data_IF_025781934780
#
_entry.id   IF_025781934780
#
_cell.length_a   1.000
_cell.length_b   1.000
_cell.length_c   1.000
_cell.angle_alpha   90.00
_cell.angle_beta   90.00
_cell.angle_gamma   90.00
#
_symmetry.space_group_name_H-M   'P 1'
#
loop_
_entity.id
_entity.type
_entity.pdbx_description
1 polymer ?
#
# COMPACT_ATOMS: atom_id res chain seq x y z
N UNK A 1 -5.71 4.90 22.53
CA UNK A 1 -6.14 4.85 20.71
C UNK A 1 -4.39 4.87 20.57
N UNK A 2 -4.48 4.26 19.57
CA UNK A 2 -3.31 4.82 18.19
C UNK A 2 -2.46 5.76 17.70
N UNK A 3 -3.19 6.86 17.90
CA UNK A 3 -2.80 8.14 17.90
C UNK A 3 -3.02 8.47 16.19
N UNK A 4 -3.57 7.66 15.27
CA UNK A 4 -4.25 7.41 14.18
C UNK A 4 -3.08 7.89 13.43
N UNK A 5 -1.94 7.18 13.45
CA UNK A 5 -0.62 7.12 12.60
C UNK A 5 -0.40 6.92 10.95
N UNK A 6 -1.33 5.61 10.86
CA UNK A 6 -1.67 5.53 9.53
C UNK A 6 -2.63 6.68 8.88
N UNK A 7 -3.22 7.54 9.55
CA UNK A 7 -3.77 8.57 8.94
C UNK A 7 -2.98 10.09 8.58
N UNK A 8 -2.17 10.01 10.01
CA UNK A 8 -1.13 11.55 9.98
C UNK A 8 0.10 11.42 9.54
N UNK A 9 0.97 10.09 10.00
CA UNK A 9 2.32 9.81 9.50
C UNK A 9 3.07 10.86 10.69
N UNK A 10 3.23 11.03 11.95
CA UNK A 10 3.41 12.30 12.49
C UNK A 10 4.31 10.82 13.12
N UNK A 11 5.42 11.80 13.71
CA UNK A 11 6.47 11.31 13.83
C UNK A 11 6.85 12.26 15.08
N UNK A 12 7.52 11.43 16.23
CA UNK A 12 7.36 12.27 17.49
C UNK A 12 8.30 13.60 17.58
N UNK A 13 9.73 13.31 16.69
CA UNK A 13 10.70 14.28 16.28
C UNK A 13 11.19 14.52 15.00
N UNK A 14 9.70 14.52 14.15
CA UNK A 14 10.12 14.64 12.53
C UNK A 14 9.13 14.96 12.15
N UNK A 15 8.75 16.05 11.35
CA UNK A 15 7.76 16.39 10.24
C UNK A 15 8.54 16.50 8.98
N UNK A 16 7.42 15.64 7.97
CA UNK A 16 7.85 14.98 7.13
C UNK A 16 8.38 16.94 5.86
N UNK A 17 8.96 17.28 5.09
CA UNK A 17 9.20 18.88 4.41
C UNK A 17 7.71 18.40 3.33
N UNK A 18 7.97 17.29 2.34
CA UNK A 18 7.45 17.01 1.08
C UNK A 18 6.29 15.75 0.62
N UNK A 19 6.76 15.18 1.44
CA UNK A 19 5.52 14.02 1.85
C UNK A 19 4.27 14.74 3.09
N UNK A 20 3.16 15.07 2.75
CA UNK A 20 2.22 16.04 3.27
C UNK A 20 2.21 15.03 4.74
N UNK A 21 2.27 16.26 5.63
CA UNK A 21 1.98 16.19 6.99
C UNK A 21 0.30 16.39 7.14
N UNK A 22 -0.22 15.74 8.50
CA UNK A 22 -1.38 16.56 8.76
C UNK A 22 -2.62 15.30 7.71
N UNK A 23 -2.27 14.40 6.71
CA UNK A 23 -3.17 13.35 6.64
C UNK A 23 -2.10 12.66 5.66
N UNK A 24 -3.25 11.43 4.92
CA UNK A 24 -2.47 10.33 4.11
C UNK A 24 -2.77 10.66 2.53
N UNK A 25 -2.11 10.42 2.16
CA UNK A 25 -2.37 10.16 0.66
C UNK A 25 -2.83 8.72 0.77
N UNK A 26 -4.31 8.27 0.60
CA UNK A 26 -4.62 6.64 0.40
C UNK A 26 -5.10 6.93 -1.08
N UNK A 27 -4.20 5.44 -1.03
CA UNK A 27 -4.50 4.90 -2.51
C UNK A 27 -5.81 4.05 -2.79
N UNK A 28 -6.45 4.34 -3.90
CA UNK A 28 -8.42 3.92 -4.10
C UNK A 28 -7.98 3.17 -5.39
N UNK A 29 -9.41 1.73 -5.02
CA UNK A 29 -9.43 1.28 -6.68
C UNK A 29 -10.15 2.93 -7.79
N UNK A 30 -10.17 2.10 -8.61
CA UNK A 30 -10.80 2.88 -9.75
C UNK A 30 -12.34 3.47 -9.34
N UNK A 31 -12.72 2.18 -9.19
CA UNK A 31 -14.46 1.75 -9.01
C UNK A 31 -14.62 2.25 -7.60
N UNK A 32 -13.48 2.57 -6.68
CA UNK A 32 -13.97 3.03 -5.74
C UNK A 32 -14.02 4.73 -5.47
N UNK A 33 -13.35 5.00 -6.14
CA UNK A 33 -12.72 6.78 -6.90
C UNK A 33 -14.16 7.10 -7.50
N UNK A 34 -14.60 5.92 -8.34
CA UNK A 34 -16.15 6.52 -9.12
C UNK A 34 -16.99 7.01 -8.72
N UNK A 35 -17.10 5.86 -7.57
CA UNK A 35 -18.35 5.50 -6.55
C UNK A 35 -18.15 6.67 -5.65
N UNK A 36 -16.94 6.70 -5.16
CA UNK A 36 -17.53 8.46 -4.09
C UNK A 36 -17.55 9.46 -4.96
N UNK A 37 -17.38 9.66 -6.46
CA UNK A 37 -17.25 10.78 -7.38
C UNK A 37 -18.78 10.96 -7.34
N UNK A 38 -19.43 10.07 -7.38
CA UNK A 38 -20.69 9.63 -7.88
C UNK A 38 -21.60 10.15 -7.06
N UNK A 39 -21.18 9.44 -5.34
CA UNK A 39 -21.71 9.39 -4.54
C UNK A 39 -21.74 10.76 -3.83
N UNK A 40 -21.37 11.69 -4.16
CA UNK A 40 -20.99 13.24 -3.64
C UNK A 40 -21.21 14.17 -5.06
N UNK A 41 -21.79 13.90 -6.03
CA UNK A 41 -22.31 14.82 -7.26
C UNK A 41 -21.02 15.36 -7.42
N UNK A 42 -20.24 14.55 -8.22
CA UNK A 42 -18.43 15.47 -8.65
C UNK A 42 -18.22 14.49 -9.40
N UNK A 43 -17.13 15.04 -10.57
CA UNK A 43 -16.65 14.66 -11.31
C UNK A 43 -15.15 13.54 -10.30
N UNK A 44 -14.99 12.59 -11.10
CA UNK A 44 -13.40 11.54 -10.65
C UNK A 44 -12.77 12.55 -10.52
N UNK A 45 -12.23 13.85 -11.32
CA UNK A 45 -11.23 14.56 -11.32
C UNK A 45 -11.16 15.61 -10.14
N UNK A 46 -12.52 15.87 -9.81
CA UNK A 46 -12.46 16.57 -8.52
C UNK A 46 -12.38 15.80 -6.91
N UNK A 47 -12.28 14.86 -7.04
CA UNK A 47 -11.63 13.70 -5.59
C UNK A 47 -10.28 13.44 -6.15
N UNK A 48 -9.76 12.98 -7.21
CA UNK A 48 -8.59 12.85 -7.34
C UNK A 48 -7.56 13.69 -7.09
N UNK A 49 -6.58 13.14 -5.97
CA UNK A 49 -5.39 13.97 -5.63
C UNK A 49 -4.15 13.69 -7.08
N UNK A 50 -3.78 12.33 -7.08
CA UNK A 50 -2.87 12.09 -8.07
C UNK A 50 -3.11 11.04 -8.63
N UNK A 51 -2.65 10.79 -10.00
CA UNK A 51 -2.93 9.46 -10.62
C UNK A 51 -1.31 9.23 -10.76
N UNK A 52 -0.47 7.80 -10.53
CA UNK A 52 0.19 7.20 -10.80
C UNK A 52 -0.05 6.08 -11.87
N UNK A 53 0.67 6.23 -12.83
CA UNK A 53 0.64 4.91 -13.95
C UNK A 53 1.78 4.21 -13.83
N UNK A 54 2.01 3.05 -13.69
CA UNK A 54 3.20 2.14 -13.85
C UNK A 54 2.91 1.30 -15.00
N UNK A 55 3.92 1.99 -16.27
CA UNK A 55 3.68 0.87 -17.38
C UNK A 55 4.21 -0.34 -17.27
N UNK A 56 3.97 -1.29 -17.71
CA UNK A 56 5.26 -2.92 -17.33
C UNK A 56 5.18 -3.79 -18.58
N UNK A 57 3.93 -3.33 -19.27
CA UNK A 57 3.80 -4.59 -20.83
C UNK A 57 2.78 -3.47 -21.81
N UNK A 58 3.41 -3.47 -22.80
CA UNK A 58 2.79 -3.04 -23.90
C UNK A 58 2.02 -2.06 -24.03
N UNK A 59 0.84 -1.79 -23.82
CA UNK A 59 -0.39 -1.05 -23.61
C UNK A 59 -1.21 -0.75 -22.24
N UNK A 60 -0.41 -1.72 -21.63
CA UNK A 60 -0.91 -1.76 -20.52
C UNK A 60 -0.12 -0.94 -18.90
N UNK A 61 -1.00 -0.63 -17.69
CA UNK A 61 -0.33 0.00 -16.89
C UNK A 61 -0.82 -0.49 -15.34
N UNK A 62 -0.36 -0.56 -14.48
CA UNK A 62 -1.05 -0.52 -13.31
C UNK A 62 -1.34 1.11 -12.90
N UNK A 63 -2.84 1.40 -12.83
CA UNK A 63 -2.81 2.94 -12.09
C UNK A 63 -3.20 2.65 -10.71
N UNK A 64 -2.21 3.34 -10.24
CA UNK A 64 -2.75 3.72 -8.72
C UNK A 64 -3.64 5.02 -8.37
N UNK A 65 -4.61 5.33 -8.17
CA UNK A 65 -5.13 6.80 -7.81
C UNK A 65 -5.48 7.17 -5.63
N UNK A 66 -4.55 8.18 -5.98
CA UNK A 66 -4.43 8.64 -4.37
C UNK A 66 -5.31 9.81 -4.13
N UNK A 67 -5.80 10.12 -3.09
CA UNK A 67 -6.15 11.15 -2.40
C UNK A 67 -6.05 11.43 -1.28
N UNK A 68 -5.83 12.68 -1.10
CA UNK A 68 -5.45 13.22 0.34
C UNK A 68 -6.68 12.85 1.13
N UNK A 69 -6.56 12.15 2.28
CA UNK A 69 -7.49 12.00 3.61
C UNK A 69 -6.64 13.20 4.78
N UNK A 70 -7.17 13.96 5.09
CA UNK A 70 -7.55 14.97 5.72
C UNK A 70 -8.69 14.49 7.26
N UNK A 71 -8.92 13.37 7.11
CA UNK A 71 -9.61 12.73 8.52
C UNK A 71 -8.98 12.40 9.64
N UNK A 72 -7.91 12.36 9.58
CA UNK A 72 -6.88 12.16 10.78
C UNK A 72 -7.15 11.01 11.47
N UNK A 73 -8.01 9.71 10.92
CA UNK A 73 -8.46 8.71 11.79
C UNK A 73 -9.82 8.84 12.66
N UNK A 74 -10.22 10.32 12.29
CA UNK A 74 -11.72 10.33 12.55
C UNK A 74 -12.79 10.03 11.50
N UNK A 75 -12.97 9.24 10.53
CA UNK A 75 -13.47 8.94 9.55
C UNK A 75 -15.19 8.50 10.23
N UNK A 76 -16.30 9.22 9.34
CA UNK A 76 -17.72 9.22 10.40
C UNK A 76 -18.46 7.62 9.92
N UNK A 77 -17.66 7.10 8.97
CA UNK A 77 -18.17 5.78 8.91
C UNK A 77 -17.30 4.71 8.22
N UNK A 78 -17.63 3.45 8.24
CA UNK A 78 -17.02 1.93 7.68
C UNK A 78 -17.19 2.34 6.44
N UNK A 79 -18.37 2.60 5.72
CA UNK A 79 -18.87 2.49 4.31
C UNK A 79 -17.95 3.47 3.96
N UNK A 80 -17.58 4.73 4.04
CA UNK A 80 -16.72 5.83 3.24
C UNK A 80 -15.05 4.97 3.24
N UNK A 81 -14.56 4.03 4.03
CA UNK A 81 -12.93 3.70 4.05
C UNK A 81 -12.93 2.44 2.75
N UNK A 82 -11.90 3.58 2.32
CA UNK A 82 -11.32 2.90 1.43
C UNK A 82 -10.62 1.37 1.31
N UNK A 83 -10.85 0.32 0.48
CA UNK A 83 -10.55 -0.85 1.12
C UNK A 83 -8.79 -1.57 1.67
N UNK A 84 -7.94 -0.47 1.15
CA UNK A 84 -6.98 -0.37 1.88
C UNK A 84 -6.68 0.00 3.16
N UNK A 85 -8.05 1.08 3.55
CA UNK A 85 -7.95 1.50 5.20
C UNK A 85 -8.79 0.41 6.19
N UNK A 86 -9.43 0.01 5.30
CA UNK A 86 -10.29 -1.34 6.24
C UNK A 86 -9.15 -2.55 6.45
N UNK A 87 -8.26 -2.94 5.58
CA UNK A 87 -7.11 -3.69 5.45
C UNK A 87 -6.19 -3.45 6.36
N UNK A 88 -6.13 -2.53 6.71
CA UNK A 88 -4.86 -1.83 7.77
C UNK A 88 -5.25 -2.55 9.05
N UNK A 89 -3.98 -3.09 9.30
CA UNK A 89 -2.47 -2.76 9.47
C UNK A 89 -1.93 -3.93 7.95
N UNK A 90 -2.91 -4.66 7.64
CA UNK A 90 -2.10 -5.76 6.95
C UNK A 90 -3.10 -5.97 5.46
N UNK A 91 -2.57 -6.01 4.67
CA UNK A 91 -2.75 -6.12 3.14
C UNK A 91 -2.52 -8.01 2.76
N UNK A 92 -3.64 -8.55 2.71
CA UNK A 92 -3.39 -10.27 2.32
C UNK A 92 -2.64 -10.13 0.61
N UNK A 93 -1.78 -11.29 0.51
CA UNK A 93 -1.27 -11.43 -0.79
C UNK A 93 -1.74 -12.87 -0.95
N UNK A 94 -2.24 -12.97 -1.95
CA UNK A 94 -3.13 -14.24 -2.78
C UNK A 94 -2.03 -15.06 -3.68
N UNK A 95 -1.97 -16.10 -4.05
CA UNK A 95 -1.33 -16.85 -5.08
C UNK A 95 -2.48 -16.51 -6.01
N UNK A 96 -2.29 -17.22 -7.64
CA UNK A 96 -2.77 -17.22 -8.60
C UNK A 96 -4.02 -17.76 -8.55
N UNK A 97 -4.27 -18.93 -7.61
CA UNK A 97 -5.26 -19.90 -7.52
C UNK A 97 -5.99 -19.39 -5.93
N UNK A 98 -5.08 -18.16 -6.08
CA UNK A 98 -6.46 -17.57 -4.79
C UNK A 98 -6.37 -18.41 -2.88
N UNK A 99 -5.06 -18.62 -2.54
CA UNK A 99 -4.52 -19.37 -1.45
C UNK A 99 -3.85 -17.97 -0.85
N UNK A 100 -4.08 -17.79 0.33
CA UNK A 100 -3.54 -16.50 1.39
C UNK A 100 -1.95 -17.42 1.31
N UNK A 101 -1.15 -16.62 0.80
CA UNK A 101 0.46 -16.87 1.03
C UNK A 101 1.01 -15.70 2.08
N UNK A 102 0.75 -14.41 1.91
CA UNK A 102 0.94 -13.81 3.67
C UNK A 102 0.07 -12.95 3.76
N UNK A 103 0.24 -11.64 4.95
CA UNK A 103 -0.39 -10.60 5.23
C UNK A 103 0.93 -9.93 4.93
N UNK A 104 0.89 -8.75 4.30
CA UNK A 104 1.62 -7.87 4.13
C UNK A 104 1.88 -6.41 5.37
N UNK A 105 2.65 -5.60 5.40
CA UNK A 105 2.41 -4.51 5.68
C UNK A 105 1.67 -3.01 4.70
N UNK A 106 0.48 -2.94 5.52
CA UNK A 106 -0.41 -2.19 5.01
C UNK A 106 0.18 -0.75 4.30
N UNK A 107 1.37 0.07 4.87
CA UNK A 107 1.87 1.22 4.34
C UNK A 107 3.32 1.15 4.29
N UNK A 108 4.20 1.99 3.05
CA UNK A 108 5.43 1.71 3.07
C UNK A 108 6.34 2.34 4.52
N UNK A 109 5.22 3.19 5.49
CA UNK A 109 6.27 3.42 6.83
C UNK A 109 6.57 2.05 7.36
N UNK A 110 5.27 1.27 7.89
CA UNK A 110 5.43 0.00 8.64
C UNK A 110 5.94 -1.24 7.80
N UNK A 111 6.22 -1.01 6.63
CA UNK A 111 7.25 -1.61 5.52
C UNK A 111 8.83 -1.22 6.45
N UNK A 112 9.18 0.04 6.44
CA UNK A 112 9.93 0.73 6.74
C UNK A 112 10.56 0.58 7.93
N UNK A 113 9.83 0.25 8.86
CA UNK A 113 9.78 0.05 10.59
C UNK A 113 9.61 -1.53 10.84
N UNK A 114 9.13 -2.37 10.20
CA UNK A 114 9.36 -4.13 9.87
C UNK A 114 10.99 -3.80 9.42
N UNK A 115 11.30 -3.54 8.27
CA UNK A 115 12.51 -4.08 7.59
C UNK A 115 13.66 -3.68 8.46
N UNK A 116 13.67 -2.71 8.89
CA UNK A 116 14.90 -2.05 10.07
C UNK A 116 14.77 -2.75 11.50
N UNK A 117 14.03 -3.34 11.34
CA UNK A 117 13.51 -3.55 13.14
C UNK A 117 13.15 -2.84 14.06
N UNK A 118 12.45 -1.94 13.58
CA UNK A 118 11.86 -0.86 14.38
C UNK A 118 10.57 -1.00 15.02
N UNK A 119 10.57 -0.60 16.06
CA UNK A 119 8.86 -0.36 16.80
C UNK A 119 8.54 0.26 15.83
N UNK A 120 6.91 0.06 15.13
CA UNK A 120 5.92 0.77 14.74
C UNK A 120 5.26 1.45 15.63
N UNK A 121 4.65 2.65 14.92
CA UNK A 121 4.61 3.52 16.14
C UNK A 121 2.77 2.95 16.25
N UNK A 122 2.09 2.52 15.38
CA UNK A 122 1.15 1.57 15.56
C UNK A 122 0.74 0.66 16.70
N UNK A 123 -0.48 1.04 17.67
CA UNK A 123 -0.46 0.31 18.29
C UNK A 123 -1.40 -1.17 18.12
N UNK A 124 -2.32 -1.02 16.85
CA UNK A 124 -2.89 -1.66 16.61
C UNK A 124 -2.33 -3.28 15.94
N UNK A 125 -1.11 -2.72 15.60
CA UNK A 125 -0.34 -4.07 14.58
C UNK A 125 0.01 -4.54 15.72
N UNK A 126 -0.83 -5.70 15.52
CA UNK A 126 -0.43 -6.96 16.73
C UNK A 126 0.34 -7.96 15.78
N UNK A 127 0.69 -9.29 16.31
CA UNK A 127 1.32 -10.17 15.92
C UNK A 127 1.28 -10.41 14.65
N UNK A 128 1.54 -10.01 13.59
CA UNK A 128 1.39 -10.89 12.20
C UNK A 128 1.21 -12.34 12.37
N UNK A 129 1.62 -13.35 13.15
CA UNK A 129 1.75 -14.27 12.91
C UNK A 129 0.22 -15.21 13.42
N UNK A 130 -0.57 -13.98 14.55
CA UNK A 130 -1.85 -14.38 14.70
C UNK A 130 -2.87 -13.93 13.80
N UNK A 131 -2.76 -12.52 13.12
CA UNK A 131 -3.97 -12.03 12.12
C UNK A 131 -3.74 -13.34 11.29
N UNK A 132 -2.41 -13.53 10.75
CA UNK A 132 -2.38 -14.93 9.67
C UNK A 132 -3.29 -16.46 10.01
N UNK A 133 -2.80 -16.30 11.17
CA UNK A 133 -3.82 -17.55 11.65
C UNK A 133 -5.23 -17.34 11.71
N UNK A 134 -5.84 -16.38 12.25
CA UNK A 134 -7.25 -15.91 12.01
C UNK A 134 -7.32 -15.79 10.90
N UNK A 135 -7.20 -15.55 9.48
CA UNK A 135 -7.18 -15.40 7.97
C UNK A 135 -7.51 -17.05 7.65
N UNK A 136 -6.54 -17.47 8.39
CA UNK A 136 -6.64 -19.49 7.78
C UNK A 136 -7.57 -19.86 8.65
N UNK A 137 -8.20 -19.97 9.43
CA UNK A 137 -9.33 -20.33 10.20
C UNK A 137 -10.24 -20.04 9.79
N UNK A 138 -10.96 -18.72 9.51
CA UNK A 138 -11.75 -18.03 8.58
C UNK A 138 -12.02 -17.84 7.46
N UNK A 139 -11.61 -18.64 6.31
CA UNK A 139 -11.55 -18.18 5.11
C UNK A 139 -12.28 -17.72 4.28
N UNK A 140 -13.53 -17.26 4.87
CA UNK A 140 -14.38 -16.69 4.04
C UNK A 140 -14.67 -15.47 4.13
N UNK A 141 -14.07 -14.83 5.23
CA UNK A 141 -14.18 -13.34 5.34
C UNK A 141 -13.20 -12.61 4.38
N UNK A 142 -12.42 -13.46 4.04
CA UNK A 142 -11.68 -13.32 2.75
C UNK A 142 -11.94 -13.91 1.28
N UNK A 143 -13.31 -13.99 1.29
CA UNK A 143 -13.55 -14.92 0.11
C UNK A 143 -13.77 -13.40 -1.11
N UNK A 144 -14.69 -12.38 -0.36
CA UNK A 144 -15.09 -10.88 -1.51
C UNK A 144 -13.76 -10.19 -2.01
N UNK A 145 -11.92 -10.85 -1.41
CA UNK A 145 -10.90 -10.42 -1.85
C UNK A 145 -10.36 -11.26 -2.58
N UNK A 146 -10.97 -12.66 -3.09
CA UNK A 146 -10.31 -13.39 -3.83
C UNK A 146 -10.77 -13.10 -5.61
N UNK A 147 -11.50 -12.37 -5.61
CA UNK A 147 -11.39 -11.62 -6.65
C UNK A 147 -10.22 -11.05 -7.83
N UNK A 148 -9.97 -11.76 -9.29
CA UNK A 148 -8.96 -12.00 -9.11
C UNK A 148 -8.20 -10.81 -9.93
N UNK A 149 -9.29 -9.48 -10.04
CA UNK A 149 -8.53 -7.67 -9.94
C UNK A 149 -8.08 -7.67 -8.82
N UNK A 150 -8.63 -8.25 -7.88
CA UNK A 150 -8.11 -7.68 -6.56
C UNK A 150 -6.63 -8.47 -6.24
N UNK A 151 -6.51 -9.50 -5.98
CA UNK A 151 -5.72 -10.39 -6.16
C UNK A 151 -4.36 -10.22 -6.82
N UNK A 152 -4.45 -10.07 -8.23
CA UNK A 152 -3.51 -9.01 -9.21
C UNK A 152 -3.13 -8.13 -7.88
N UNK A 153 -3.75 -7.10 -7.91
CA UNK A 153 -3.61 -5.58 -7.12
C UNK A 153 -2.81 -6.04 -5.62
N UNK A 154 -3.21 -6.82 -5.06
CA UNK A 154 -2.28 -7.13 -3.97
C UNK A 154 -1.24 -7.64 -4.09
N UNK A 155 -1.16 -8.82 -4.85
CA UNK A 155 0.32 -8.98 -5.52
C UNK A 155 1.25 -8.32 -6.20
N UNK A 156 0.57 -7.47 -7.09
CA UNK A 156 1.43 -6.38 -7.49
C UNK A 156 1.71 -5.47 -6.75
N UNK A 157 1.25 -4.93 -5.39
CA UNK A 157 1.95 -4.54 -4.36
C UNK A 157 3.16 -5.16 -3.83
N UNK A 158 2.48 -6.13 -3.34
CA UNK A 158 3.85 -7.07 -3.07
C UNK A 158 4.96 -6.95 -3.72
N UNK A 159 5.14 -7.15 -4.94
CA UNK A 159 6.30 -6.60 -5.77
C UNK A 159 6.84 -5.70 -5.10
N UNK A 160 5.92 -4.62 -5.12
CA UNK A 160 6.64 -3.15 -5.00
C UNK A 160 7.26 -3.00 -3.62
N UNK A 161 7.08 -3.81 -2.70
CA UNK A 161 7.18 -4.13 -1.25
C UNK A 161 8.38 -4.86 -1.12
N UNK A 162 8.61 -5.82 -2.18
CA UNK A 162 9.65 -6.67 -1.92
C UNK A 162 10.80 -5.81 -2.65
N UNK A 163 10.65 -5.36 -3.49
CA UNK A 163 11.51 -4.11 -4.50
C UNK A 163 11.53 -3.30 -3.17
N UNK A 164 10.91 -2.73 -2.89
CA UNK A 164 11.28 -1.52 -1.98
C UNK A 164 11.97 -2.10 -0.85
N UNK A 165 12.06 -3.11 0.21
CA UNK A 165 12.22 -3.47 1.06
C UNK A 165 14.17 -4.38 0.61
N UNK A 166 14.42 -4.59 -0.52
CA UNK A 166 15.42 -4.86 -1.05
C UNK A 166 16.34 -3.58 -1.25
N UNK A 167 15.93 -2.60 -1.74
CA UNK A 167 16.48 -0.96 -2.11
C UNK A 167 16.91 -0.70 -0.83
N UNK A 168 15.93 -0.31 0.51
CA UNK A 168 16.09 -0.13 1.80
C UNK A 168 17.36 -0.58 2.57
N UNK A 169 17.13 -1.87 2.67
CA UNK A 169 18.45 -2.60 2.85
C UNK A 169 19.92 -2.61 2.33
N UNK A 170 20.10 -1.94 1.37
CA UNK A 170 20.98 -1.56 0.37
C UNK A 170 21.41 -0.23 0.40
N UNK A 171 20.28 0.71 0.98
CA UNK A 171 20.55 1.97 0.90
C UNK A 171 21.80 2.39 1.92
N UNK A 172 23.38 2.49 1.77
CA UNK A 172 24.17 2.77 2.36
C UNK A 172 24.06 4.43 2.92
N UNK A 173 23.25 4.84 1.81
CA UNK A 173 23.40 6.31 2.34
C UNK A 173 22.26 6.76 3.71
N UNK A 174 21.51 5.41 4.17
CA UNK A 174 20.29 5.29 5.23
C UNK A 174 21.63 4.87 6.29
N UNK A 175 22.25 4.18 6.27
CA UNK A 175 23.39 3.15 6.99
C UNK A 175 23.77 4.31 8.23
N UNK A 176 23.43 4.24 9.37
CA UNK A 176 24.04 4.65 10.85
C UNK A 176 23.03 5.94 11.06
N UNK A 177 22.10 5.99 10.10
CA UNK A 177 20.96 7.14 10.64
C UNK A 177 20.31 6.86 11.16
N UNK A 178 19.65 7.54 12.32
CA UNK A 178 18.60 7.65 13.38
C UNK A 178 17.95 8.66 13.38
N UNK A 179 16.58 9.04 13.82
CA UNK A 179 15.46 10.11 14.16
C UNK A 179 15.08 10.60 12.67
N UNK A 180 15.09 11.99 13.23
CA UNK A 180 14.92 12.77 12.09
C UNK A 180 15.94 12.59 11.03
N UNK A 181 17.36 12.48 10.90
CA UNK A 181 18.32 12.46 10.00
C UNK A 181 17.80 11.29 9.56
N UNK A 182 17.47 10.24 9.68
CA UNK A 182 17.10 9.05 8.58
C UNK A 182 15.94 9.62 7.73
N UNK A 183 14.84 9.86 8.64
CA UNK A 183 14.11 10.36 7.88
C UNK A 183 14.02 11.09 6.85
N UNK A 184 14.77 12.29 6.90
CA UNK A 184 14.87 13.27 5.75
C UNK A 184 15.44 12.86 4.93
N UNK A 185 16.33 11.81 4.99
CA UNK A 185 17.16 11.16 4.13
C UNK A 185 16.40 9.86 3.33
N UNK A 186 15.56 9.52 3.97
CA UNK A 186 14.59 8.28 3.41
C UNK A 186 13.63 9.51 2.14
N UNK A 187 12.96 10.46 2.76
CA UNK A 187 11.95 11.10 2.15
C UNK A 187 12.53 11.46 0.99
N UNK A 188 14.15 12.18 0.58
CA UNK A 188 14.40 12.29 -0.60
C UNK A 188 14.71 11.40 -1.57
N UNK A 189 15.01 9.89 -0.64
CA UNK A 189 15.15 9.08 -1.61
C UNK A 189 13.84 7.93 -2.07
N UNK A 190 13.07 8.02 -0.97
CA UNK A 190 11.62 7.93 -1.74
C UNK A 190 10.80 8.49 -2.99
N UNK A 191 11.39 9.88 -2.57
CA UNK A 191 10.50 10.51 -3.81
C UNK A 191 11.09 10.64 -4.91
N UNK A 192 12.60 10.56 -4.54
CA UNK A 192 12.84 10.33 -6.09
C UNK A 192 13.12 8.99 -6.89
N UNK A 193 12.58 8.39 -6.05
CA UNK A 193 12.33 6.56 -6.90
C UNK A 193 13.71 5.89 -6.03
N UNK A 194 14.45 6.32 -5.96
CA UNK A 194 15.94 5.64 -5.41
C UNK A 194 15.58 4.48 -4.57
N UNK A 195 14.34 4.07 -3.92
CA UNK A 195 14.28 3.08 -2.87
C UNK A 195 13.99 2.27 -3.38
N UNK A 196 13.48 2.11 -5.12
CA UNK A 196 12.55 1.32 -5.71
C UNK A 196 13.46 0.91 -6.78
N UNK A 197 13.33 -0.33 -7.02
CA UNK A 197 14.54 -0.68 -8.59
C UNK A 197 13.23 -1.57 -9.61
N UNK A 198 12.81 -0.31 -10.43
CA UNK A 198 12.00 -0.24 -11.45
C UNK A 198 12.37 -0.97 -12.32
N UNK A 199 13.43 -1.66 -12.58
CA UNK A 199 13.34 -2.96 -13.78
C UNK A 199 12.60 -3.98 -13.18
N UNK A 200 13.62 -4.26 -12.38
CA UNK A 200 12.84 -5.45 -11.18
C UNK A 200 11.19 -5.21 -11.19
N UNK A 201 10.52 -4.29 -10.62
CA UNK A 201 9.52 -4.54 -10.58
C UNK A 201 8.42 -4.20 -11.99
N UNK A 202 8.66 -3.61 -12.87
CA UNK A 202 8.48 -3.87 -14.51
C UNK A 202 8.75 -5.71 -14.54
N UNK A 203 9.51 -6.14 -14.44
CA UNK A 203 9.63 -7.47 -14.70
C UNK A 203 9.01 -8.55 -14.48
N UNK A 204 8.68 -8.27 -12.81
CA UNK A 204 7.38 -9.24 -12.15
C UNK A 204 6.39 -8.96 -11.85
N UNK A 205 5.87 -7.29 -12.50
CA UNK A 205 4.32 -7.23 -12.58
C UNK A 205 3.88 -8.00 -14.57
N UNK A 206 5.05 -8.30 -14.83
CA UNK A 206 4.60 -8.56 -16.32
C UNK A 206 4.99 -10.34 -16.72
N UNK A 207 5.52 -11.01 -15.35
CA UNK A 207 5.34 -12.52 -15.39
C UNK A 207 4.31 -12.34 -14.30
N UNK A 208 3.48 -11.61 -13.50
CA UNK A 208 2.47 -11.91 -12.54
C UNK A 208 1.25 -11.79 -13.45
N UNK A 209 0.89 -10.31 -14.64
CA UNK A 209 -0.02 -10.12 -15.58
C UNK A 209 0.05 -11.65 -16.48
N UNK A 210 0.90 -12.25 -16.79
CA UNK A 210 0.93 -13.01 -17.59
C UNK A 210 0.11 -14.54 -17.25
N UNK A 211 0.81 -14.80 -15.41
CA UNK A 211 -0.14 -16.12 -15.44
C UNK A 211 -1.69 -15.76 -14.58
N UNK A 212 -1.79 -14.51 -14.25
CA UNK A 212 -3.25 -14.32 -14.33
C UNK A 212 -3.99 -14.27 -15.62
N UNK A 213 -3.48 -14.26 -16.88
CA UNK A 213 -4.24 -13.85 -17.99
C UNK A 213 -4.57 -15.46 -18.20
N UNK A 214 -3.33 -16.42 -18.43
CA UNK A 214 -3.20 -17.90 -18.38
C UNK A 214 -4.38 -18.60 -17.56
N UNK A 215 -4.81 -17.78 -16.43
CA UNK A 215 -5.82 -18.60 -15.45
C UNK A 215 -6.99 -18.37 -15.73
N UNK A 216 -7.06 -16.53 -16.04
CA UNK A 216 -8.34 -16.05 -15.70
C UNK A 216 -8.71 -15.70 -16.59
N UNK A 217 -8.02 -15.43 -18.18
CA UNK A 217 -8.23 -14.87 -19.69
C UNK A 217 -8.02 -13.04 -18.97
N UNK A 218 -9.36 -12.42 -19.51
CA UNK A 218 -8.87 -11.03 -19.22
C UNK A 218 -10.20 -11.02 -17.25
N UNK A 219 -9.16 -10.42 -16.53
CA UNK A 219 -9.59 -9.69 -15.54
C UNK A 219 -9.42 -8.24 -15.54
N UNK A 220 -10.33 -7.58 -15.22
CA UNK A 220 -10.40 -6.02 -14.91
C UNK A 220 -11.44 -5.66 -13.56
#
# INVERSE_FOLDING_TARGET
GCGSFCCTHELEDFQFQIIQTGGSNIVYLGQELDFLADRNGLGREDVLTHELALEFGGTRALKLYQRHCGFRGLCAGCMEKPLHCRLYPFVPEFSPEGELKRLQDASIFDVTFSALGWKSPCTVKTDRAAALKLCQADPDWLAPLRHPYLMFHFASYGVIVDSYTRCLGRATSLSGLTGGAFWRAWELQYLTGKLFDWDYIRSELRCLEATYLEIYGEFR
#
